data_IF_104136817192
#
_entry.id   IF_104136817192
#
_cell.length_a   1.000
_cell.length_b   1.000
_cell.length_c   1.000
_cell.angle_alpha   90.00
_cell.angle_beta   90.00
_cell.angle_gamma   90.00
#
_symmetry.space_group_name_H-M   'P 1'
#
loop_
_entity.id
_entity.type
_entity.pdbx_description
1 polymer ?
#
# COMPACT_ATOMS: atom_id res chain seq x y z
N UNK A 1 6.52 -3.91 1.89
CA UNK A 1 7.74 -4.98 2.22
C UNK A 1 8.95 -4.09 2.13
N UNK A 2 9.49 -2.96 1.43
CA UNK A 2 10.83 -2.66 2.00
C UNK A 2 10.56 -1.48 2.64
N UNK A 3 9.97 -0.68 2.50
CA UNK A 3 9.46 0.81 3.06
C UNK A 3 9.14 -0.05 4.48
N UNK A 4 8.10 -0.74 4.85
CA UNK A 4 8.17 -1.21 5.79
C UNK A 4 9.40 -2.09 7.00
N UNK A 5 10.33 -2.51 6.05
CA UNK A 5 11.72 -2.78 6.70
C UNK A 5 12.80 -1.48 6.89
N UNK A 6 12.68 -0.91 5.69
CA UNK A 6 13.97 0.19 5.61
C UNK A 6 13.53 1.54 6.55
N UNK A 7 12.04 2.01 6.46
CA UNK A 7 11.10 2.99 6.69
C UNK A 7 10.92 4.14 5.79
N UNK A 8 11.04 3.91 5.09
CA UNK A 8 10.88 4.75 3.44
C UNK A 8 10.82 3.79 1.96
N UNK A 9 10.36 4.21 0.98
CA UNK A 9 10.15 3.56 -0.08
C UNK A 9 11.72 3.53 -1.12
N UNK A 10 11.72 2.49 -1.89
CA UNK A 10 12.69 2.06 -2.57
C UNK A 10 13.32 3.22 -3.32
N UNK A 11 12.62 3.98 -3.87
CA UNK A 11 12.46 5.42 -4.90
C UNK A 11 12.00 6.47 -4.18
N UNK A 12 12.91 7.18 -3.70
CA UNK A 12 12.07 8.14 -3.28
C UNK A 12 13.09 9.40 -3.71
N UNK A 13 12.52 10.45 -4.00
CA UNK A 13 13.37 11.61 -4.73
C UNK A 13 12.44 13.08 -5.13
N UNK A 14 13.45 14.10 -4.58
CA UNK A 14 12.00 15.58 -4.40
C UNK A 14 11.64 15.49 -5.85
N UNK A 15 11.59 15.45 -6.67
CA UNK A 15 10.73 15.33 -8.08
C UNK A 15 10.02 14.20 -8.29
N UNK A 16 9.16 14.41 -8.87
CA UNK A 16 8.09 13.58 -9.33
C UNK A 16 8.57 12.82 -11.21
N UNK A 17 9.40 13.38 -11.51
CA UNK A 17 10.08 12.99 -13.00
C UNK A 17 11.10 11.74 -12.47
N UNK A 18 11.88 12.18 -11.63
CA UNK A 18 13.18 11.73 -11.03
C UNK A 18 12.89 10.54 -10.80
N UNK A 19 11.44 10.55 -9.73
CA UNK A 19 11.07 8.75 -8.84
C UNK A 19 10.56 7.80 -10.04
N UNK A 20 10.14 8.33 -11.09
CA UNK A 20 9.80 7.92 -12.22
C UNK A 20 11.06 7.24 -13.11
N UNK A 21 12.03 8.30 -13.26
CA UNK A 21 13.25 7.66 -13.69
C UNK A 21 13.75 6.63 -13.06
N UNK A 22 14.09 6.04 -11.76
CA UNK A 22 14.50 5.84 -11.10
C UNK A 22 14.04 4.54 -11.08
N UNK A 23 12.23 4.31 -11.15
CA UNK A 23 11.64 3.18 -10.99
C UNK A 23 11.69 2.28 -12.32
N UNK A 24 12.01 3.36 -13.70
CA UNK A 24 11.73 2.61 -14.95
C UNK A 24 13.57 1.88 -14.94
N UNK A 25 14.46 2.58 -14.23
CA UNK A 25 15.68 2.24 -14.49
C UNK A 25 16.05 1.19 -12.88
N UNK A 26 15.01 0.88 -12.24
CA UNK A 26 15.26 -0.09 -11.09
C UNK A 26 16.37 -0.89 -10.62
N UNK A 27 17.28 -1.59 -11.44
CA UNK A 27 18.32 -2.39 -11.96
C UNK A 27 19.25 -1.49 -11.21
N UNK A 28 19.32 -0.46 -11.61
CA UNK A 28 20.59 0.61 -11.06
C UNK A 28 20.90 0.95 -10.04
N UNK A 29 19.45 1.46 -9.73
CA UNK A 29 18.71 2.58 -8.73
C UNK A 29 17.99 1.89 -7.19
N UNK A 30 17.92 0.51 -7.30
CA UNK A 30 17.35 -0.60 -6.47
C UNK A 30 18.67 -0.89 -5.69
N UNK A 31 18.61 0.04 -4.25
CA UNK A 31 19.83 -0.37 -3.14
C UNK A 31 19.37 0.11 -2.11
N UNK A 32 19.90 -1.44 -0.98
CA UNK A 32 19.91 -1.36 0.16
C UNK A 32 20.71 -0.24 0.99
N UNK A 33 20.42 0.28 2.50
CA UNK A 33 21.45 1.28 2.89
C UNK A 33 21.97 0.03 3.96
N UNK A 34 23.26 0.46 3.84
CA UNK A 34 24.22 -0.11 4.96
C UNK A 34 23.86 -0.03 6.48
N UNK A 35 22.98 0.98 6.76
CA UNK A 35 22.82 1.37 8.20
C UNK A 35 21.84 0.67 8.45
N UNK A 36 21.18 -0.55 7.57
CA UNK A 36 19.58 -0.85 7.76
C UNK A 36 20.03 -2.26 7.94
N UNK A 37 20.16 -3.27 8.90
CA UNK A 37 20.13 -4.71 9.23
C UNK A 37 19.55 -5.51 8.43
N UNK A 38 19.52 -5.56 7.12
CA UNK A 38 18.12 -6.58 6.91
C UNK A 38 18.53 -8.11 6.81
N UNK A 39 18.04 -9.30 6.42
CA UNK A 39 18.58 -10.40 6.83
C UNK A 39 18.58 -10.65 5.16
N UNK A 40 19.29 -12.23 4.59
CA UNK A 40 19.50 -12.26 3.13
C UNK A 40 18.03 -12.46 2.68
N UNK A 41 17.42 -13.32 3.42
CA UNK A 41 15.70 -13.37 2.59
C UNK A 41 14.98 -12.35 2.80
N UNK A 42 14.92 -11.63 3.51
CA UNK A 42 14.76 -10.02 3.50
C UNK A 42 14.97 -9.65 2.17
N UNK A 43 16.67 -9.24 1.89
CA UNK A 43 16.85 -8.48 0.64
C UNK A 43 16.42 -9.22 -0.50
N UNK A 44 16.38 -10.79 -0.83
CA UNK A 44 16.05 -11.49 -1.77
C UNK A 44 14.45 -11.81 -2.18
N UNK A 45 13.69 -11.78 -1.25
CA UNK A 45 12.22 -11.42 -2.09
C UNK A 45 11.88 -10.05 -2.02
N UNK A 46 12.75 -8.68 -1.66
CA UNK A 46 12.54 -7.41 -1.86
C UNK A 46 12.61 -7.83 -3.62
N UNK A 47 14.08 -8.18 -3.77
CA UNK A 47 14.28 -8.36 -5.25
C UNK A 47 14.03 -9.01 -6.57
N UNK A 48 13.11 -10.17 -6.08
CA UNK A 48 12.38 -10.82 -6.66
C UNK A 48 10.94 -10.17 -6.77
N UNK A 49 10.54 -9.26 -5.86
CA UNK A 49 9.21 -8.60 -5.94
C UNK A 49 9.80 -7.11 -6.78
N UNK A 50 10.42 -6.90 -6.61
CA UNK A 50 10.86 -5.74 -7.35
C UNK A 50 11.99 -5.80 -8.61
N UNK A 51 11.28 -6.86 -9.93
CA UNK A 51 11.88 -7.14 -11.09
C UNK A 51 10.99 -6.88 -12.01
N UNK A 52 11.44 -7.42 -13.64
CA UNK A 52 10.49 -7.52 -14.55
C UNK A 52 9.43 -8.37 -14.64
N UNK A 53 7.87 -8.05 -14.94
CA UNK A 53 7.22 -8.80 -14.57
C UNK A 53 7.10 -10.55 -15.14
N UNK A 54 7.77 -10.70 -15.99
CA UNK A 54 8.43 -12.15 -16.35
C UNK A 54 8.99 -13.34 -15.65
N UNK A 55 9.63 -12.39 -14.65
CA UNK A 55 10.44 -12.98 -13.25
C UNK A 55 9.81 -12.71 -12.10
N UNK A 56 9.12 -11.98 -11.65
CA UNK A 56 7.95 -11.52 -10.44
C UNK A 56 7.58 -13.25 -10.04
N UNK A 57 7.76 -13.09 -8.45
CA UNK A 57 7.25 -14.18 -7.76
C UNK A 57 6.03 -14.54 -7.94
N UNK A 58 5.05 -15.21 -8.43
CA UNK A 58 3.71 -15.53 -7.67
C UNK A 58 3.36 -15.94 -6.27
N UNK A 59 2.14 -15.87 -6.17
CA UNK A 59 1.72 -16.31 -4.90
C UNK A 59 2.41 -17.59 -4.40
N UNK A 60 2.22 -18.55 -4.94
CA UNK A 60 2.90 -19.85 -4.88
C UNK A 60 4.23 -19.99 -3.94
N UNK A 61 5.19 -19.01 -5.21
CA UNK A 61 6.59 -19.20 -4.62
C UNK A 61 6.78 -17.66 -3.61
N UNK A 62 5.76 -16.58 -3.46
CA UNK A 62 5.95 -15.81 -2.55
C UNK A 62 5.64 -17.00 -1.03
N UNK A 63 4.51 -17.41 -0.90
CA UNK A 63 4.40 -18.35 0.04
C UNK A 63 5.20 -19.26 0.72
N UNK A 64 6.29 -20.22 -0.28
CA UNK A 64 7.19 -21.07 0.04
C UNK A 64 8.76 -19.95 0.18
N UNK A 65 8.76 -18.73 0.29
CA UNK A 65 9.86 -18.21 0.27
C UNK A 65 10.49 -18.46 1.65
N UNK A 66 11.70 -18.42 1.59
CA UNK A 66 12.46 -18.64 2.90
C UNK A 66 11.89 -17.33 4.27
N UNK A 67 11.92 -15.92 3.71
CA UNK A 67 11.48 -14.75 4.51
C UNK A 67 10.05 -15.38 5.57
N UNK A 68 9.70 -16.09 4.88
CA UNK A 68 8.05 -17.03 5.47
C UNK A 68 8.34 -17.89 6.21
N UNK A 69 9.40 -18.77 6.38
CA UNK A 69 9.74 -20.26 7.17
C UNK A 69 8.97 -19.34 8.15
N UNK A 70 8.07 -20.82 8.67
CA UNK A 70 7.00 -21.37 10.05
C UNK A 70 5.44 -20.45 9.97
N UNK A 71 5.37 -19.72 8.44
CA UNK A 71 3.92 -19.56 8.77
C UNK A 71 3.33 -20.09 8.42
N UNK A 72 2.09 -20.35 8.69
CA UNK A 72 1.22 -21.33 8.54
C UNK A 72 0.18 -20.12 7.62
N UNK A 73 -0.29 -19.99 6.25
CA UNK A 73 -0.86 -19.25 5.52
C UNK A 73 -2.26 -19.75 6.22
N UNK A 74 -2.72 -20.96 6.32
CA UNK A 74 -4.32 -21.59 6.09
C UNK A 74 -4.66 -20.72 7.69
N UNK A 75 -3.82 -20.60 8.63
CA UNK A 75 -4.18 -20.29 10.14
C UNK A 75 -4.18 -18.73 10.30
N UNK A 76 -3.53 -18.01 9.67
CA UNK A 76 -3.16 -16.87 9.53
C UNK A 76 -3.70 -15.69 10.67
N UNK A 77 -5.49 -15.65 9.76
CA UNK A 77 -6.11 -14.69 10.52
C UNK A 77 -6.07 -15.25 12.14
N UNK A 78 -6.34 -16.42 12.48
CA UNK A 78 -6.14 -16.82 14.35
C UNK A 78 -5.17 -16.40 14.65
N UNK A 79 -3.85 -15.92 14.45
CA UNK A 79 -2.43 -15.43 15.32
C UNK A 79 -2.92 -13.87 15.75
N UNK A 80 -2.13 -13.85 16.61
CA UNK A 80 -2.37 -12.51 18.00
C UNK A 80 -1.70 -11.46 16.50
N UNK A 81 -2.22 -10.28 16.29
CA UNK A 81 -1.26 -9.23 15.46
C UNK A 81 -0.63 -8.49 16.25
N UNK A 82 0.60 -8.05 15.51
CA UNK A 82 1.70 -7.63 16.29
C UNK A 82 1.33 -5.85 16.70
N UNK A 83 0.08 -5.66 16.47
CA UNK A 83 -0.93 -4.08 17.03
C UNK A 83 -1.82 -4.38 17.22
N UNK A 84 -2.60 -3.95 18.41
CA UNK A 84 -3.56 -4.52 18.70
C UNK A 84 -4.38 -2.87 19.17
N UNK A 85 -4.87 -2.20 18.23
CA UNK A 85 -5.45 -1.13 18.71
C UNK A 85 -5.92 -0.34 19.69
N UNK A 86 -5.99 0.42 20.93
CA UNK A 86 -6.70 0.50 22.13
C UNK A 86 -7.81 1.58 22.15
N UNK A 87 -9.26 1.16 21.64
CA UNK A 87 -10.39 2.34 21.19
C UNK A 87 -10.95 2.62 22.46
N UNK A 88 -11.28 3.85 22.96
CA UNK A 88 -11.71 4.31 23.71
C UNK A 88 -13.34 4.47 23.51
N UNK A 89 -13.69 4.47 22.57
CA UNK A 89 -15.28 3.81 21.67
C UNK A 89 -15.89 3.45 20.38
N UNK A 90 -16.82 3.30 20.06
CA UNK A 90 -17.23 2.97 18.79
C UNK A 90 -16.48 4.02 17.98
N UNK A 91 -16.55 5.26 18.30
CA UNK A 91 -16.61 6.74 17.55
C UNK A 91 -15.07 6.81 17.32
N UNK A 92 -13.62 6.29 17.92
CA UNK A 92 -12.90 6.38 18.03
C UNK A 92 -12.13 6.69 16.91
N UNK A 93 -11.55 7.80 16.82
CA UNK A 93 -11.18 7.61 15.59
C UNK A 93 -9.17 8.27 15.74
N UNK A 94 -8.63 8.11 16.99
CA UNK A 94 -7.56 8.60 17.13
C UNK A 94 -6.23 8.17 16.52
N UNK A 95 -6.81 6.84 15.79
CA UNK A 95 -4.86 6.45 14.41
C UNK A 95 -5.69 6.95 13.22
N UNK A 96 -6.38 8.58 13.27
CA UNK A 96 -6.78 8.86 11.93
C UNK A 96 -6.63 10.36 12.03
N UNK A 97 -5.14 11.11 11.15
CA UNK A 97 -4.82 11.97 11.20
C UNK A 97 -6.14 12.94 10.80
N UNK A 98 -5.98 13.89 11.46
CA UNK A 98 -7.05 15.01 11.31
C UNK A 98 -6.60 16.13 10.49
N UNK A 99 -5.28 16.60 10.64
CA UNK A 99 -4.53 17.74 10.28
C UNK A 99 -4.82 17.85 8.52
N UNK A 100 -4.77 16.79 8.13
CA UNK A 100 -5.10 16.59 6.53
C UNK A 100 -6.92 16.61 6.06
N UNK A 101 -7.40 17.36 6.74
CA UNK A 101 -8.68 17.41 6.23
C UNK A 101 -8.56 18.66 5.92
N UNK A 102 -8.62 19.28 4.66
CA UNK A 102 -8.69 20.46 3.91
C UNK A 102 -10.52 20.89 4.13
N UNK A 103 -10.67 22.03 5.17
CA UNK A 103 -11.84 22.48 5.79
C UNK A 103 -12.11 23.24 4.16
N UNK A 104 -12.33 22.82 3.39
CA UNK A 104 -13.02 23.21 2.26
C UNK A 104 -14.47 23.09 1.89
N UNK A 105 -14.67 24.79 2.28
CA UNK A 105 -16.46 24.54 2.35
C UNK A 105 -16.71 23.85 1.07
N UNK A 106 -17.43 22.76 0.94
CA UNK A 106 -18.02 22.13 -0.41
C UNK A 106 -18.59 22.89 -1.23
N UNK A 107 -18.24 23.22 -2.19
CA UNK A 107 -18.64 23.90 -3.41
C UNK A 107 -19.55 23.38 -4.17
N UNK A 108 -20.79 23.64 -3.11
CA UNK A 108 -21.90 22.80 -4.55
C UNK A 108 -22.30 23.82 -5.42
N UNK A 109 -21.52 22.38 -6.70
CA UNK A 109 -21.64 23.14 -7.80
C UNK A 109 -23.29 23.57 -8.21
N UNK A 110 -22.92 25.21 -8.74
CA UNK A 110 -24.20 25.35 -9.44
C UNK A 110 -25.48 24.39 -10.30
N UNK A 111 -26.39 24.29 -9.97
CA UNK A 111 -27.09 23.40 -10.67
C UNK A 111 -27.46 23.28 -12.33
N UNK A 112 -26.38 22.46 -12.80
CA UNK A 112 -26.43 22.30 -14.29
C UNK A 112 -27.45 21.78 -15.08
N UNK A 113 -28.20 22.20 -16.18
CA UNK A 113 -28.97 21.91 -17.03
C UNK A 113 -29.02 20.42 -17.67
N UNK A 114 -27.98 19.89 -17.51
CA UNK A 114 -26.98 18.36 -18.03
C UNK A 114 -27.06 17.54 -16.77
N UNK A 115 -27.65 17.89 -15.60
CA UNK A 115 -27.78 17.16 -14.11
C UNK A 115 -28.09 15.68 -14.73
N UNK A 116 -29.02 15.20 -15.45
CA UNK A 116 -29.43 13.99 -15.54
C UNK A 116 -28.92 13.13 -16.42
N UNK A 117 -27.79 13.69 -17.04
CA UNK A 117 -26.81 12.90 -18.04
C UNK A 117 -25.59 12.22 -16.85
N UNK A 118 -25.13 13.47 -15.99
CA UNK A 118 -23.99 12.78 -15.15
C UNK A 118 -24.57 12.14 -14.07
N UNK A 119 -25.80 11.51 -13.85
CA UNK A 119 -26.24 11.04 -12.51
C UNK A 119 -26.57 9.50 -13.31
N UNK A 120 -26.14 9.20 -15.04
CA UNK A 120 -26.11 8.02 -15.38
C UNK A 120 -24.74 7.20 -15.11
N UNK A 121 -23.73 7.77 -14.56
CA UNK A 121 -22.53 7.19 -13.99
C UNK A 121 -22.95 6.72 -13.04
N UNK A 122 -23.95 6.91 -12.03
CA UNK A 122 -24.04 6.39 -10.43
C UNK A 122 -25.18 5.39 -10.93
N UNK A 123 -26.06 5.05 -12.31
CA UNK A 123 -26.45 4.25 -11.93
C UNK A 123 -26.55 2.68 -11.42
N UNK A 124 -26.86 2.06 -10.92
CA UNK A 124 -26.37 0.75 -9.80
C UNK A 124 -25.29 0.83 -8.79
N UNK A 125 -25.03 2.13 -8.33
CA UNK A 125 -24.35 2.36 -6.80
C UNK A 125 -24.86 1.84 -5.77
N UNK A 126 -26.45 2.28 -5.62
CA UNK A 126 -26.96 1.70 -4.72
C UNK A 126 -27.13 0.12 -4.38
N UNK A 127 -25.87 -0.28 -3.29
CA UNK A 127 -26.12 -1.73 -2.69
C UNK A 127 -26.73 -1.76 -1.70
N UNK A 128 -27.53 -2.87 -1.38
CA UNK A 128 -28.16 -3.31 0.02
C UNK A 128 -27.34 -5.04 0.22
N UNK A 129 -26.89 -4.55 1.52
CA UNK A 129 -26.16 -6.21 1.96
C UNK A 129 -27.53 -6.96 1.89
N UNK A 130 -27.50 -8.37 1.89
CA UNK A 130 -28.36 -9.39 2.57
C UNK A 130 -28.16 -10.04 3.27
#
# INVERSE_FOLDING_TARGET
MFECLVGYPPFCSESTHETYQKIMQWQYYLAFPDDVHLSREAEDVVRRLITSADRRLRVDKIKSHPFFYGVNWDSIHQIDPPFVPNLRSMTDTQYFPTDEIEQNPAEIPAPDTNTSQKDLAFLGYAIRSV
#
